data_IF_777902776678
#
_entry.id   IF_777902776678
#
_cell.length_a   1.000
_cell.length_b   1.000
_cell.length_c   1.000
_cell.angle_alpha   90.00
_cell.angle_beta   90.00
_cell.angle_gamma   90.00
#
_symmetry.space_group_name_H-M   'P 1'
#
loop_
_entity.id
_entity.type
_entity.pdbx_description
1 polymer ?
#
# COMPACT_ATOMS: atom_id res chain seq x y z
N UNK A 1 8.81 21.44 5.16
CA UNK A 1 9.22 20.78 4.49
C UNK A 1 9.71 19.66 4.90
N UNK A 2 10.82 19.74 5.47
CA UNK A 2 12.15 18.94 5.80
C UNK A 2 11.56 17.94 7.00
N UNK A 3 10.39 18.74 7.75
CA UNK A 3 9.84 17.59 8.90
C UNK A 3 8.43 16.69 8.47
N UNK A 4 8.47 17.12 7.22
CA UNK A 4 6.86 15.93 6.40
C UNK A 4 8.04 14.87 5.90
N UNK A 5 8.77 15.53 5.43
CA UNK A 5 10.23 14.00 5.08
C UNK A 5 10.36 13.38 6.02
N UNK A 6 10.83 13.79 7.41
CA UNK A 6 11.29 13.29 8.36
C UNK A 6 10.07 12.38 9.23
N UNK A 7 8.81 12.89 8.90
CA UNK A 7 7.73 12.16 9.13
C UNK A 7 7.55 10.86 8.38
N UNK A 8 7.18 11.38 7.12
CA UNK A 8 7.07 9.99 6.18
C UNK A 8 8.70 8.92 6.21
N UNK A 9 9.65 9.37 6.37
CA UNK A 9 10.65 8.30 6.79
C UNK A 9 10.61 7.89 7.86
N UNK A 10 9.97 8.27 9.14
CA UNK A 10 9.79 8.00 10.93
C UNK A 10 9.06 6.65 9.97
N UNK A 11 7.87 7.09 9.47
CA UNK A 11 6.72 5.98 9.19
C UNK A 11 6.99 5.08 8.32
N UNK A 12 7.75 5.15 7.36
CA UNK A 12 8.64 4.00 6.69
C UNK A 12 9.70 3.09 7.11
N UNK A 13 9.78 3.08 8.25
CA UNK A 13 10.63 2.43 9.43
C UNK A 13 9.94 2.33 10.18
N UNK A 14 8.35 2.31 10.32
CA UNK A 14 7.70 1.78 11.24
C UNK A 14 6.91 0.20 10.79
N UNK A 15 6.47 -0.61 11.46
CA UNK A 15 5.69 -1.74 11.14
C UNK A 15 4.15 -1.37 10.89
N UNK A 16 4.02 -1.39 9.24
CA UNK A 16 2.65 -0.91 7.99
C UNK A 16 2.56 0.21 8.21
N UNK A 17 3.75 1.19 8.27
CA UNK A 17 3.72 2.42 8.08
C UNK A 17 2.77 3.63 8.80
N UNK A 18 2.83 2.56 10.33
CA UNK A 18 1.84 3.56 11.18
C UNK A 18 2.37 3.34 12.83
N UNK A 19 2.14 4.75 13.42
CA UNK A 19 3.45 4.77 15.13
C UNK A 19 1.87 5.94 15.79
N UNK A 20 2.09 5.53 17.26
CA UNK A 20 1.56 6.52 17.73
C UNK A 20 2.10 7.67 17.76
N UNK A 21 1.21 9.09 18.42
CA UNK A 21 1.16 10.19 18.67
C UNK A 21 2.64 10.88 19.12
N UNK A 22 2.84 10.13 20.42
CA UNK A 22 3.45 10.20 21.36
C UNK A 22 4.89 9.70 21.02
N UNK A 23 5.35 8.58 20.08
CA UNK A 23 6.71 8.10 19.68
C UNK A 23 6.64 8.77 18.67
N UNK A 24 5.90 9.56 17.95
CA UNK A 24 6.13 10.16 16.85
C UNK A 24 6.63 11.33 17.45
N UNK A 25 6.22 12.38 18.28
CA UNK A 25 6.56 13.33 19.39
C UNK A 25 8.54 12.96 19.59
N UNK A 26 8.01 11.79 20.29
CA UNK A 26 9.39 11.92 20.99
C UNK A 26 10.58 11.42 19.91
N UNK A 27 10.20 10.88 18.55
CA UNK A 27 11.55 10.65 17.25
C UNK A 27 11.59 11.91 17.11
N UNK A 28 10.76 12.77 16.83
CA UNK A 28 11.14 13.86 15.90
C UNK A 28 11.17 15.47 16.53
N UNK A 29 11.15 14.70 17.76
CA UNK A 29 11.41 15.91 18.88
C UNK A 29 10.72 17.36 18.68
N UNK A 30 9.61 17.22 18.15
CA UNK A 30 8.42 18.29 17.81
C UNK A 30 7.31 18.28 18.78
N UNK A 31 6.56 19.48 18.96
CA UNK A 31 5.14 19.76 19.53
C UNK A 31 3.69 18.62 19.08
N UNK A 32 3.12 18.47 20.04
CA UNK A 32 1.73 17.66 19.16
C UNK A 32 1.31 18.82 18.54
N UNK A 33 1.16 19.79 19.30
CA UNK A 33 0.03 20.87 18.35
C UNK A 33 0.68 21.02 16.85
N UNK A 34 2.27 21.73 17.18
CA UNK A 34 2.99 21.45 15.88
C UNK A 34 2.65 20.62 14.59
N UNK A 35 2.74 19.34 15.37
CA UNK A 35 2.37 17.63 14.19
C UNK A 35 0.73 17.65 13.88
N UNK A 36 0.08 18.20 14.59
CA UNK A 36 -1.15 18.07 14.27
C UNK A 36 -1.83 19.40 12.88
N UNK A 37 -1.10 20.29 13.50
CA UNK A 37 -0.88 21.36 11.96
C UNK A 37 -0.24 20.84 11.05
N UNK A 38 0.88 20.26 10.89
CA UNK A 38 1.18 19.44 9.48
C UNK A 38 0.09 18.41 8.83
N UNK A 39 -0.48 17.99 9.69
CA UNK A 39 -1.23 16.94 10.00
C UNK A 39 -2.56 17.67 8.60
N UNK A 40 -2.91 18.98 9.45
CA UNK A 40 -3.98 19.98 8.82
C UNK A 40 -3.66 20.58 7.68
N UNK A 41 -2.11 21.02 7.36
CA UNK A 41 -1.59 20.89 5.85
C UNK A 41 -2.90 20.54 4.94
N UNK A 42 -3.43 21.47 3.98
CA UNK A 42 -3.48 21.24 2.69
C UNK A 42 -3.04 20.63 1.98
N UNK A 43 -1.65 21.00 1.97
CA UNK A 43 -0.59 19.97 0.92
C UNK A 43 -0.25 18.62 1.24
N UNK A 44 -0.66 18.33 2.75
CA UNK A 44 -0.33 16.81 3.35
C UNK A 44 -0.86 15.96 4.16
N UNK A 45 -2.46 16.45 3.91
CA UNK A 45 -3.53 15.99 3.96
C UNK A 45 -4.12 14.86 3.45
N UNK A 46 -3.58 14.17 2.63
CA UNK A 46 -4.12 13.27 1.95
C UNK A 46 -2.68 11.92 2.41
N UNK A 47 -1.55 12.47 2.79
CA UNK A 47 -0.73 11.57 2.85
C UNK A 47 -0.64 11.19 4.85
N UNK A 48 -1.54 11.21 5.02
CA UNK A 48 -1.36 11.03 6.99
C UNK A 48 -3.09 10.69 6.91
N UNK A 49 -3.08 9.57 8.07
CA UNK A 49 -4.14 9.27 8.52
C UNK A 49 -4.04 9.55 9.87
N UNK A 50 -5.41 10.40 10.54
CA UNK A 50 -4.95 10.60 12.09
C UNK A 50 -6.09 9.44 12.69
N UNK A 51 -5.97 8.51 13.63
CA UNK A 51 -6.47 7.50 13.89
C UNK A 51 -6.56 7.32 15.24
N UNK A 52 -8.15 7.86 15.52
CA UNK A 52 -8.62 7.91 17.01
C UNK A 52 -8.84 6.84 17.56
N UNK A 53 -8.57 6.98 19.02
CA UNK A 53 -9.47 5.33 19.46
C UNK A 53 -10.39 5.34 20.37
N UNK A 54 -10.98 3.72 20.00
CA UNK A 54 -12.38 4.08 20.16
C UNK A 54 -12.80 4.40 21.81
N UNK A 55 -13.62 5.08 21.52
CA UNK A 55 -14.08 5.50 22.72
C UNK A 55 -14.46 4.55 24.25
N UNK A 56 -14.54 3.87 24.07
CA UNK A 56 -14.76 2.86 25.17
C UNK A 56 -13.28 1.95 25.83
N UNK A 57 -12.12 2.49 25.50
CA UNK A 57 -11.04 1.94 25.97
C UNK A 57 -10.05 2.98 26.35
N UNK A 58 -9.80 3.27 27.54
CA UNK A 58 -9.71 3.95 28.31
C UNK A 58 -7.54 3.94 28.63
N UNK A 59 -7.48 3.12 27.20
CA UNK A 59 -5.94 2.80 27.32
C UNK A 59 -5.08 3.32 25.74
N UNK A 60 -5.96 3.38 24.90
CA UNK A 60 -6.06 2.94 23.34
C UNK A 60 -5.29 4.88 22.99
N UNK A 61 -3.89 4.80 22.62
CA UNK A 61 -3.60 5.89 21.96
C UNK A 61 -3.71 6.26 20.69
N UNK A 62 -3.49 7.52 20.33
CA UNK A 62 -4.03 7.75 19.09
C UNK A 62 -2.50 7.56 18.42
N UNK A 63 -2.99 7.71 17.04
CA UNK A 63 -2.15 7.03 15.88
C UNK A 63 -2.11 7.71 14.84
N UNK A 64 -1.23 8.00 13.77
CA UNK A 64 -0.94 8.50 12.71
C UNK A 64 -0.31 7.40 11.93
N UNK A 65 -1.18 7.24 10.54
CA UNK A 65 -0.81 6.28 9.45
C UNK A 65 -0.71 6.99 8.16
N UNK A 66 0.97 6.05 7.36
CA UNK A 66 0.97 6.81 6.00
C UNK A 66 0.31 6.10 5.09
N UNK A 67 -0.71 7.16 4.12
CA UNK A 67 -1.38 6.74 3.53
C UNK A 67 -1.01 6.61 2.06
N UNK A 68 -0.24 7.54 1.87
CA UNK A 68 0.11 7.94 0.63
C UNK A 68 0.89 6.61 0.33
N UNK A 69 0.20 6.48 -1.30
CA UNK A 69 0.45 5.60 -2.38
C UNK A 69 1.16 6.41 -3.73
N UNK A 70 2.41 5.39 -4.24
CA UNK A 70 2.88 5.41 -5.63
C UNK A 70 2.73 3.73 -6.16
N UNK A 71 2.03 3.53 -6.66
CA UNK A 71 1.58 2.48 -7.88
C UNK A 71 2.73 2.35 -8.83
N UNK A 72 3.20 1.00 -8.80
CA UNK A 72 3.89 0.87 -9.95
C UNK A 72 2.66 0.46 -11.54
N UNK A 73 3.02 0.71 -12.56
CA UNK A 73 2.01 -0.16 -14.22
C UNK A 73 2.29 -1.08 -13.86
N UNK A 74 1.25 -2.19 -13.57
CA UNK A 74 1.77 -3.05 -14.42
C UNK A 74 1.59 -4.02 -15.40
N UNK A 75 1.53 -3.02 -16.62
CA UNK A 75 1.38 -3.12 -18.04
C UNK A 75 2.52 -2.84 -18.42
N UNK A 76 3.46 -2.21 -17.38
CA UNK A 76 4.86 -1.43 -18.15
C UNK A 76 6.03 -2.56 -18.80
N UNK A 77 5.67 -3.72 -18.34
CA UNK A 77 6.32 -5.37 -18.88
C UNK A 77 5.74 -5.57 -19.98
N UNK A 78 4.80 -5.10 -20.37
CA UNK A 78 4.61 -5.01 -21.94
C UNK A 78 5.02 -3.52 -22.95
N UNK A 79 5.58 -2.84 -22.36
CA UNK A 79 5.52 -1.42 -23.13
C UNK A 79 4.57 -0.60 -22.73
N UNK A 80 4.31 -0.31 -21.39
CA UNK A 80 3.02 0.31 -22.05
C UNK A 80 2.81 1.88 -22.67
N UNK A 81 1.69 2.05 -23.76
CA UNK A 81 1.86 2.78 -24.70
C UNK A 81 1.09 4.03 -24.40
N UNK A 82 0.60 3.75 -23.14
CA UNK A 82 -0.41 5.17 -22.57
C UNK A 82 0.78 5.98 -21.84
N UNK A 83 0.76 7.04 -22.85
CA UNK A 83 1.69 8.40 -22.74
C UNK A 83 1.05 9.04 -21.62
N UNK A 84 -0.22 8.68 -21.17
CA UNK A 84 -1.09 9.49 -20.02
C UNK A 84 -1.15 8.42 -18.75
N UNK A 85 -0.58 7.55 -18.87
CA UNK A 85 -0.37 6.16 -17.74
C UNK A 85 -0.10 7.12 -16.15
N UNK A 86 -0.80 6.66 -15.36
CA UNK A 86 -0.94 7.43 -13.82
C UNK A 86 -0.14 6.34 -12.76
N UNK A 87 0.73 5.94 -13.62
CA UNK A 87 1.36 4.76 -12.48
C UNK A 87 2.97 4.62 -12.82
N UNK A 88 3.53 4.55 -11.75
CA UNK A 88 5.08 4.50 -12.25
C UNK A 88 5.69 3.08 -12.78
N UNK A 89 6.56 3.66 -13.88
CA UNK A 89 7.35 2.63 -14.36
C UNK A 89 8.63 2.08 -13.73
N UNK A 90 8.43 1.25 -13.33
CA UNK A 90 9.25 0.83 -12.81
C UNK A 90 9.60 -0.70 -13.01
N UNK A 91 10.69 -1.51 -12.70
CA UNK A 91 11.13 -2.98 -12.02
C UNK A 91 10.13 -3.49 -11.37
N UNK A 92 9.18 -4.26 -11.21
CA UNK A 92 9.01 -5.42 -10.22
C UNK A 92 10.22 -5.76 -9.12
N UNK A 93 11.06 -6.35 -9.66
CA UNK A 93 11.99 -6.78 -8.83
C UNK A 93 12.36 -5.99 -8.22
N UNK A 94 12.87 -4.33 -8.33
CA UNK A 94 13.28 -3.43 -7.27
C UNK A 94 13.10 -3.17 -6.66
N UNK A 95 11.20 -2.83 -6.62
CA UNK A 95 10.69 -2.10 -5.72
C UNK A 95 9.48 -3.36 -4.58
N UNK A 96 9.87 -4.93 -5.25
CA UNK A 96 9.19 -5.97 -4.08
C UNK A 96 10.15 -5.73 -3.05
N UNK A 97 9.50 -6.00 -1.79
CA UNK A 97 9.90 -5.88 -0.65
C UNK A 97 10.79 -7.42 -0.13
N UNK A 98 9.90 -8.33 -0.94
CA UNK A 98 10.79 -10.15 -0.58
C UNK A 98 11.35 -10.07 -1.93
N UNK A 99 11.65 -9.59 -2.18
CA UNK A 99 12.29 -9.90 -3.73
C UNK A 99 13.54 -9.69 -3.73
N UNK A 100 14.66 -10.15 -4.14
CA UNK A 100 16.18 -9.44 -4.30
C UNK A 100 15.94 -8.58 -4.93
N UNK A 101 16.64 -7.24 -4.74
CA UNK A 101 16.76 -6.11 -5.66
C UNK A 101 17.20 -7.08 -7.14
N UNK A 102 16.34 -6.09 -8.37
CA UNK A 102 17.06 -6.96 -9.39
C UNK A 102 18.72 -6.00 -9.71
N UNK A 103 19.68 -7.02 -10.21
CA UNK A 103 21.03 -6.77 -10.46
C UNK A 103 21.40 -6.80 -11.30
N UNK A 104 20.55 -7.21 -12.41
CA UNK A 104 20.52 -6.84 -13.96
C UNK A 104 20.69 -5.85 -14.37
N UNK A 105 22.05 -5.39 -15.05
CA UNK A 105 22.61 -4.12 -15.91
C UNK A 105 21.69 -3.97 -17.27
N UNK A 106 21.35 -5.02 -17.96
CA UNK A 106 20.62 -5.21 -18.66
C UNK A 106 19.11 -5.50 -18.46
N UNK A 107 18.94 -4.51 -17.39
CA UNK A 107 17.18 -4.99 -17.00
C UNK A 107 16.35 -3.89 -17.76
N UNK A 108 15.41 -4.11 -19.22
CA UNK A 108 14.61 -3.48 -19.66
C UNK A 108 13.95 -2.11 -18.73
N UNK A 109 13.54 -2.52 -17.32
CA UNK A 109 12.79 -1.66 -16.58
C UNK A 109 13.56 -0.70 -15.81
N UNK A 110 13.05 0.38 -15.64
CA UNK A 110 13.77 1.64 -15.25
C UNK A 110 13.69 1.38 -13.07
N UNK A 111 15.14 1.11 -12.60
CA UNK A 111 15.30 0.83 -11.52
C UNK A 111 15.24 2.33 -10.75
N UNK A 112 15.25 3.40 -10.86
CA UNK A 112 15.49 4.49 -10.61
C UNK A 112 13.84 5.52 -10.81
N UNK A 113 13.81 5.71 -9.66
CA UNK A 113 12.36 6.24 -9.49
C UNK A 113 12.32 7.68 -10.82
N UNK A 114 13.22 8.26 -10.50
CA UNK A 114 13.31 10.31 -11.31
C UNK A 114 13.95 10.15 -12.18
N UNK A 115 14.52 8.94 -12.92
CA UNK A 115 14.99 8.75 -14.47
C UNK A 115 14.20 8.80 -15.25
N UNK A 116 13.27 8.67 -15.72
CA UNK A 116 12.43 8.93 -16.72
C UNK A 116 11.40 10.78 -16.52
N UNK A 117 11.29 11.29 -17.64
CA UNK A 117 10.58 12.08 -17.88
C UNK A 117 8.88 11.79 -17.33
N UNK A 118 8.59 10.50 -17.47
CA UNK A 118 7.47 9.72 -17.35
C UNK A 118 7.12 9.65 -15.89
N UNK A 119 8.07 9.22 -14.49
CA UNK A 119 8.12 9.16 -13.53
C UNK A 119 8.01 10.13 -12.84
N UNK A 120 8.97 11.43 -13.33
CA UNK A 120 9.53 12.97 -12.94
C UNK A 120 7.54 13.06 -12.51
N UNK A 121 6.87 13.29 -13.67
CA UNK A 121 5.16 13.58 -14.09
C UNK A 121 4.82 13.37 -12.73
N UNK A 122 4.47 11.70 -12.76
CA UNK A 122 3.50 11.50 -11.86
C UNK A 122 4.28 11.80 -10.17
N UNK A 123 5.45 11.48 -9.78
CA UNK A 123 6.07 11.88 -8.41
C UNK A 123 5.43 13.86 -8.62
N UNK A 124 5.35 14.76 -9.50
CA UNK A 124 5.12 15.73 -9.52
C UNK A 124 3.56 15.97 -9.42
N UNK A 125 2.54 15.18 -10.02
CA UNK A 125 1.05 15.15 -9.81
C UNK A 125 0.40 14.73 -8.31
N UNK A 126 1.64 13.91 -7.61
CA UNK A 126 1.39 13.41 -6.35
C UNK A 126 2.22 14.34 -5.32
N UNK A 127 2.52 15.64 -6.06
CA UNK A 127 2.66 16.66 -4.57
C UNK A 127 4.29 16.10 -4.03
N UNK A 128 5.42 15.28 -4.88
CA UNK A 128 6.41 14.72 -4.09
C UNK A 128 7.71 15.52 -4.61
N UNK A 129 7.54 16.14 -5.80
CA UNK A 129 9.07 16.62 -6.24
C UNK A 129 10.13 17.03 -5.14
N UNK A 130 9.47 17.73 -4.25
CA UNK A 130 10.32 17.86 -3.17
C UNK A 130 11.30 16.69 -2.22
N UNK A 131 10.93 15.41 -2.55
CA UNK A 131 10.97 14.16 -2.19
C UNK A 131 12.26 13.95 -2.56
N UNK A 132 13.35 13.60 -1.73
CA UNK A 132 14.35 12.81 -1.85
C UNK A 132 14.59 11.47 -2.55
N UNK A 133 15.11 10.87 -4.02
CA UNK A 133 15.18 10.13 -4.61
C UNK A 133 15.53 8.47 -3.77
N UNK A 134 15.68 8.77 -2.51
CA UNK A 134 15.71 7.49 -1.81
C UNK A 134 13.99 6.94 -0.94
N UNK A 135 13.90 8.33 -0.61
CA UNK A 135 12.58 8.33 0.08
C UNK A 135 11.69 8.01 -0.93
N UNK A 136 11.52 8.30 -2.29
CA UNK A 136 10.61 8.11 -2.87
C UNK A 136 10.66 6.32 -3.34
N UNK A 137 11.84 5.75 -3.76
CA UNK A 137 12.43 4.70 -3.90
C UNK A 137 11.69 3.62 -2.54
N UNK A 138 12.09 3.98 -1.41
CA UNK A 138 11.46 3.24 -0.39
C UNK A 138 9.91 3.61 -0.03
N UNK A 139 9.24 4.66 -0.42
CA UNK A 139 7.55 4.63 -0.30
C UNK A 139 7.28 3.71 -2.02
N UNK A 140 7.13 3.94 -2.79
CA UNK A 140 7.31 2.71 -3.91
C UNK A 140 7.29 1.67 -3.46
N UNK A 141 8.51 1.27 -2.59
CA UNK A 141 8.73 -0.19 -2.20
C UNK A 141 7.44 -0.69 -1.06
N UNK A 142 7.02 0.52 -0.40
CA UNK A 142 5.89 0.33 0.62
C UNK A 142 4.80 0.16 -0.07
N UNK A 143 4.57 0.87 -0.85
CA UNK A 143 2.95 0.79 -1.72
C UNK A 143 2.95 -0.65 -2.40
N UNK A 144 4.12 -1.26 -3.10
CA UNK A 144 4.03 -2.59 -3.15
C UNK A 144 3.73 -3.54 -2.24
N UNK A 145 3.74 -3.50 -1.02
CA UNK A 145 3.54 -4.31 -0.03
C UNK A 145 2.55 -4.55 0.76
N UNK A 146 1.79 -5.50 0.22
CA UNK A 146 0.42 -5.92 0.82
C UNK A 146 0.26 -5.93 2.06
N UNK A 147 1.94 -6.14 3.11
CA UNK A 147 1.62 -6.33 4.46
C UNK A 147 2.07 -5.28 4.99
N UNK A 148 1.87 -3.61 4.10
CA UNK A 148 1.87 -2.83 4.63
C UNK A 148 0.39 -2.17 4.85
N UNK A 149 -0.66 -2.38 4.20
CA UNK A 149 -1.56 -2.10 4.54
C UNK A 149 -2.14 -2.69 5.77
N UNK A 150 -2.23 -1.79 6.68
CA UNK A 150 -2.84 -2.09 7.50
C UNK A 150 -4.31 -2.53 7.67
N UNK A 151 -5.08 -2.52 6.94
CA UNK A 151 -6.44 -3.22 6.60
C UNK A 151 -6.14 -5.10 6.25
N UNK A 152 -5.13 -5.37 6.05
CA UNK A 152 -4.80 -6.93 5.89
C UNK A 152 -4.61 -7.60 7.39
N UNK A 153 -5.41 -8.82 7.52
CA UNK A 153 -4.95 -9.75 8.55
C UNK A 153 -3.84 -10.39 8.18
N UNK A 154 -2.34 -10.32 8.69
CA UNK A 154 -1.09 -11.54 8.57
C UNK A 154 -1.65 -12.45 9.65
N UNK A 155 -2.08 -12.73 10.54
CA UNK A 155 -2.84 -14.01 11.12
C UNK A 155 -3.50 -14.82 10.26
N UNK A 156 -4.40 -14.52 9.59
CA UNK A 156 -5.03 -15.76 8.63
C UNK A 156 -4.73 -16.16 8.07
N UNK A 157 -3.50 -15.89 7.03
CA UNK A 157 -2.52 -16.79 6.23
C UNK A 157 -1.78 -17.91 7.49
N UNK A 158 -1.83 -17.93 8.42
CA UNK A 158 -0.81 -19.13 9.55
C UNK A 158 -1.68 -20.05 9.91
N UNK A 159 -0.26 -21.07 10.16
CA UNK A 159 -0.71 -21.96 10.51
C UNK A 159 -1.83 -21.50 11.79
N UNK A 160 -2.93 -22.44 11.86
CA UNK A 160 -3.85 -21.66 13.16
C UNK A 160 -5.57 -20.79 12.61
N UNK A 161 -4.89 -20.18 11.37
CA UNK A 161 -5.66 -18.78 11.30
C UNK A 161 -5.51 -17.73 11.93
N UNK A 162 -6.81 -17.18 11.80
CA UNK A 162 -6.69 -15.85 12.64
C UNK A 162 -7.88 -15.97 13.70
N UNK A 163 -7.57 -16.14 15.38
CA UNK A 163 -7.99 -15.81 15.92
C UNK A 163 -9.56 -15.64 16.25
N UNK A 164 -9.40 -14.29 15.50
CA UNK A 164 -10.72 -13.15 15.88
C UNK A 164 -11.57 -13.48 15.19
N UNK A 165 -11.21 -14.42 13.99
CA UNK A 165 -12.19 -15.33 13.07
C UNK A 165 -12.87 -13.73 12.19
N UNK A 166 -14.69 -13.79 12.72
CA UNK A 166 -15.44 -12.75 12.18
C UNK A 166 -15.59 -11.38 12.97
N UNK A 167 -14.41 -11.55 14.17
CA UNK A 167 -14.57 -10.36 14.60
C UNK A 167 -13.30 -9.81 14.65
N UNK A 168 -12.71 -10.47 13.59
CA UNK A 168 -11.57 -9.26 12.99
C UNK A 168 -11.89 -8.52 12.01
N UNK A 169 -11.48 -7.27 12.31
CA UNK A 169 -11.79 -5.75 11.82
C UNK A 169 -10.50 -5.23 10.74
N UNK A 170 -9.88 -6.04 10.26
CA UNK A 170 -8.59 -6.64 8.93
C UNK A 170 -9.34 -7.59 8.22
N UNK A 171 -9.43 -7.45 6.95
CA UNK A 171 -9.24 -8.39 5.54
C UNK A 171 -8.67 -9.65 5.61
N UNK A 172 -9.28 -10.92 5.65
CA UNK A 172 -9.01 -12.06 5.74
C UNK A 172 -8.76 -12.38 4.17
N UNK A 173 -7.40 -12.23 3.83
CA UNK A 173 -6.90 -12.69 2.51
C UNK A 173 -6.14 -13.65 2.11
N UNK A 174 -5.81 -14.68 1.55
CA UNK A 174 -4.80 -14.96 1.34
C UNK A 174 -3.50 -14.52 0.61
N UNK A 175 -2.72 -13.83 1.82
CA UNK A 175 -1.38 -13.44 1.45
C UNK A 175 -0.61 -14.12 0.67
N UNK A 176 -0.15 -14.96 0.46
CA UNK A 176 0.17 -15.37 -0.85
C UNK A 176 -0.18 -15.35 -2.23
N UNK A 177 -1.35 -15.35 -1.87
CA UNK A 177 -2.08 -14.86 -3.66
C UNK A 177 -2.41 -13.74 -4.16
N UNK A 178 -1.93 -12.62 -2.85
CA UNK A 178 -2.00 -11.30 -3.02
C UNK A 178 -0.19 -10.85 -3.38
N UNK A 179 0.32 -11.99 -3.29
CA UNK A 179 1.85 -11.39 -3.75
C UNK A 179 2.29 -12.47 -4.59
N UNK A 180 1.16 -13.06 -5.36
CA UNK A 180 1.95 -14.07 -6.37
C UNK A 180 2.57 -15.51 -6.08
N UNK A 181 2.48 -15.91 -4.31
CA UNK A 181 3.17 -17.00 -4.39
C UNK A 181 2.63 -18.15 -3.84
N UNK A 182 1.58 -18.18 -3.66
CA UNK A 182 0.14 -18.97 -3.50
C UNK A 182 0.44 -20.18 -3.81
N UNK A 183 0.90 -21.41 -3.38
CA UNK A 183 0.35 -22.96 -3.77
C UNK A 183 -0.97 -23.56 -3.20
N UNK A 184 -1.13 -24.38 -4.19
CA UNK A 184 -2.69 -25.06 -3.40
C UNK A 184 -2.48 -25.96 -1.73
N UNK A 185 -1.20 -25.73 -1.50
CA UNK A 185 -0.69 -26.33 -0.20
C UNK A 185 -1.08 -25.20 0.71
N UNK A 186 -0.92 -23.69 0.23
CA UNK A 186 -0.91 -22.74 1.61
C UNK A 186 -2.66 -22.20 1.39
N UNK A 187 -3.07 -22.73 0.74
CA UNK A 187 -4.61 -22.03 0.14
C UNK A 187 -5.55 -22.77 1.01
N UNK A 188 -5.63 -23.39 2.06
CA UNK A 188 -6.49 -24.33 2.70
C UNK A 188 -6.84 -23.51 3.80
N UNK A 189 -6.91 -22.36 4.09
CA UNK A 189 -7.07 -21.62 5.28
C UNK A 189 -7.88 -20.05 4.95
N UNK A 190 -7.62 -19.71 3.90
CA UNK A 190 -8.18 -18.57 3.12
C UNK A 190 -9.08 -18.54 2.64
N UNK A 191 -10.43 -19.60 2.19
CA UNK A 191 -11.34 -20.01 1.79
C UNK A 191 -12.44 -19.43 2.34
N UNK A 192 -12.74 -18.07 2.54
CA UNK A 192 -14.14 -17.71 2.47
C UNK A 192 -14.53 -16.86 1.17
N UNK A 193 -15.56 -17.28 1.19
CA UNK A 193 -16.72 -17.13 -0.63
C UNK A 193 -16.25 -16.28 -1.50
N UNK A 194 -15.58 -15.26 -1.29
CA UNK A 194 -14.62 -14.65 -1.69
C UNK A 194 -13.69 -14.67 -2.59
N UNK A 195 -12.72 -16.16 -2.28
CA UNK A 195 -11.72 -16.73 -3.24
C UNK A 195 -12.10 -18.10 -3.18
N UNK A 196 -13.57 -18.62 -3.20
CA UNK A 196 -14.17 -19.58 -3.84
C UNK A 196 -14.97 -19.32 -4.94
N UNK A 197 -15.73 -17.82 -4.81
CA UNK A 197 -16.04 -17.62 -6.61
C UNK A 197 -14.99 -17.48 -7.06
N UNK A 198 -13.71 -17.27 -6.71
CA UNK A 198 -12.76 -16.52 -7.70
C UNK A 198 -12.02 -17.56 -8.34
N UNK A 199 -12.24 -19.24 -7.61
CA UNK A 199 -11.35 -20.51 -7.87
C UNK A 199 -12.69 -21.63 -8.70
N UNK A 200 -14.24 -21.00 -8.16
CA UNK A 200 -15.32 -21.90 -9.13
C UNK A 200 -15.07 -21.55 -10.41
N UNK A 201 -15.06 -19.93 -10.81
CA UNK A 201 -14.77 -19.53 -11.62
C UNK A 201 -13.38 -19.75 -12.80
N UNK A 202 -12.23 -20.45 -12.00
CA UNK A 202 -11.13 -20.58 -12.85
C UNK A 202 -11.78 -21.96 -13.93
N UNK A 203 -12.40 -22.78 -13.59
CA UNK A 203 -12.77 -24.14 -14.45
C UNK A 203 -13.90 -23.13 -15.50
N UNK A 204 -14.58 -22.33 -15.48
CA UNK A 204 -15.24 -21.77 -16.68
C UNK A 204 -14.61 -20.46 -17.06
N UNK A 205 -13.70 -20.32 -17.10
CA UNK A 205 -13.02 -18.56 -17.85
C UNK A 205 -11.57 -19.14 -18.31
N UNK A 206 -11.64 -19.63 -18.98
CA UNK A 206 -10.16 -20.11 -19.71
C UNK A 206 -9.81 -19.03 -20.83
N UNK A 207 -10.78 -17.93 -20.92
CA UNK A 207 -10.78 -17.02 -22.16
C UNK A 207 -10.91 -15.54 -21.72
N UNK A 208 -10.11 -15.07 -20.65
CA UNK A 208 -10.07 -13.86 -20.49
C UNK A 208 -9.47 -13.22 -18.99
N UNK A 209 -8.12 -13.94 -19.20
CA UNK A 209 -7.10 -13.99 -17.77
C UNK A 209 -6.96 -13.24 -16.98
N UNK A 210 -6.69 -11.86 -18.58
CA UNK A 210 -5.78 -10.63 -18.31
C UNK A 210 -6.87 -9.14 -17.43
N UNK A 211 -8.07 -9.73 -17.99
CA UNK A 211 -8.90 -8.37 -17.82
C UNK A 211 -9.75 -8.93 -16.38
N UNK A 212 -9.85 -9.88 -15.99
CA UNK A 212 -10.12 -10.64 -14.57
C UNK A 212 -9.34 -9.99 -13.41
N UNK A 213 -8.06 -9.93 -13.78
CA UNK A 213 -6.89 -9.22 -12.60
C UNK A 213 -6.72 -8.11 -13.15
N UNK A 214 -6.85 -7.39 -14.21
CA UNK A 214 -7.12 -5.76 -13.97
C UNK A 214 -8.45 -5.39 -13.32
N UNK A 215 -9.65 -5.96 -13.62
CA UNK A 215 -10.57 -6.14 -12.45
C UNK A 215 -10.47 -6.18 -11.44
N UNK A 216 -10.06 -6.93 -11.10
CA UNK A 216 -9.61 -7.36 -9.30
C UNK A 216 -8.54 -6.64 -8.63
N UNK A 217 -7.58 -6.27 -9.55
CA UNK A 217 -6.51 -4.97 -9.12
C UNK A 217 -7.52 -3.24 -8.86
N UNK A 218 -8.74 -3.30 -10.00
CA UNK A 218 -9.34 -2.11 -9.96
C UNK A 218 -10.14 -2.30 -9.06
N UNK A 219 -10.81 -3.09 -8.89
CA UNK A 219 -11.80 -3.43 -7.73
C UNK A 219 -10.96 -2.92 -6.15
N UNK A 220 -9.97 -3.50 -6.11
CA UNK A 220 -9.22 -3.25 -5.08
C UNK A 220 -8.30 -1.75 -4.97
N UNK A 221 -8.12 -1.02 -5.89
CA UNK A 221 -8.14 0.35 -6.41
C UNK A 221 -9.31 1.32 -6.31
N UNK A 222 -10.24 0.53 -6.70
CA UNK A 222 -11.29 1.49 -6.95
C UNK A 222 -12.42 1.25 -5.56
N UNK A 223 -12.26 0.30 -5.02
CA UNK A 223 -12.70 0.29 -3.49
C UNK A 223 -11.97 1.19 -1.94
N UNK A 224 -10.82 1.40 -2.82
CA UNK A 224 -9.61 1.98 -1.88
C UNK A 224 -10.08 3.70 -2.19
N UNK A 225 -10.68 3.98 -3.24
CA UNK A 225 -10.89 5.13 -3.76
C UNK A 225 -12.51 5.56 -2.92
N UNK A 226 -13.99 4.60 -3.50
CA UNK A 226 -14.81 4.72 -2.48
C UNK A 226 -15.17 4.41 -1.38
N UNK A 227 -14.63 4.03 -0.53
CA UNK A 227 -14.41 4.11 1.00
C UNK A 227 -14.40 5.41 2.03
N UNK A 228 -13.85 6.23 1.08
CA UNK A 228 -13.53 7.50 2.09
C UNK A 228 -15.04 8.35 1.82
N UNK A 229 -15.78 7.79 0.74
CA UNK A 229 -17.16 8.84 0.43
C UNK A 229 -18.38 8.07 1.61
N UNK A 230 -18.23 6.58 1.96
CA UNK A 230 -19.16 5.79 2.54
C UNK A 230 -18.53 5.46 4.03
N UNK A 231 -18.72 6.60 4.39
CA UNK A 231 -18.91 6.49 5.82
C UNK A 231 -19.53 8.34 6.35
N UNK A 232 -19.77 9.18 5.74
CA UNK A 232 -20.36 10.76 5.85
C UNK A 232 -21.83 10.77 5.15
N UNK A 233 -22.01 9.67 4.52
CA UNK A 233 -23.96 10.03 4.31
C UNK A 233 -24.42 8.97 4.92
N UNK A 234 -24.95 8.37 6.39
CA UNK A 234 -25.83 7.82 6.99
C UNK A 234 -25.37 7.94 8.53
#
# INVERSE_FOLDING_TARGET
>A
MDDVINLINHLLNTKHSIDTVDSIIDRLQISKGYLLQLLDDYSYRDYFQFLKPASNRSQATEKIALTLDLFCCTHYANQCKNESCPFLHLCPYNIRPMHPKCTNKTCPYEHEVLKSIHNRKIIDVHGLSFMPASILHELTRASADPLRSFWVCTDHGKKGGCSKKNSCEKFHYCYFALIDACTKSYCQHAINDVCLSYFRKKELIEQNHDDILDAFRKVLRQRYAMFIQIKYIA
#
